data_IF_818738239294
#
_entry.id   IF_818738239294
#
_cell.length_a   1.000
_cell.length_b   1.000
_cell.length_c   1.000
_cell.angle_alpha   90.00
_cell.angle_beta   90.00
_cell.angle_gamma   90.00
#
_symmetry.space_group_name_H-M   'P 1'
#
loop_
_entity.id
_entity.type
_entity.pdbx_description
1 polymer ?
#
# COMPACT_ATOMS: atom_id res chain seq x y z
N UNK A 1 -12.79 -24.69 -1.75
CA UNK A 1 -11.55 -24.51 -1.89
C UNK A 1 -11.07 -24.02 -2.61
N UNK A 2 -10.58 -22.65 -3.63
CA UNK A 2 -9.62 -22.33 -4.87
C UNK A 2 -8.82 -22.00 -4.37
N UNK A 3 -7.90 -22.08 -5.74
CA UNK A 3 -6.64 -20.89 -5.63
C UNK A 3 -6.97 -19.99 -6.79
N UNK A 4 -6.83 -18.95 -5.96
CA UNK A 4 -6.95 -17.09 -6.75
C UNK A 4 -5.25 -16.82 -7.29
N UNK A 5 -5.38 -15.83 -7.95
CA UNK A 5 -4.50 -14.99 -8.15
C UNK A 5 -4.56 -13.29 -7.33
N UNK A 6 -3.81 -13.04 -7.01
CA UNK A 6 -4.23 -11.91 -6.34
C UNK A 6 -3.48 -10.80 -6.17
N UNK A 7 -3.68 -9.51 -6.95
CA UNK A 7 -2.99 -8.76 -7.77
C UNK A 7 -3.57 -7.72 -6.55
N UNK A 8 -2.24 -7.00 -5.96
CA UNK A 8 -2.12 -5.98 -4.67
C UNK A 8 -1.22 -4.82 -5.16
N UNK A 9 -1.22 -3.35 -4.47
CA UNK A 9 0.01 -2.85 -4.15
C UNK A 9 0.57 -3.17 -3.10
N UNK A 10 1.46 -3.39 -2.56
CA UNK A 10 2.07 -3.82 -1.30
C UNK A 10 2.17 -3.04 -0.36
N UNK A 11 1.70 -2.88 1.11
CA UNK A 11 1.75 -2.26 1.66
C UNK A 11 0.63 -1.78 1.94
N UNK A 12 -0.89 -2.07 1.00
CA UNK A 12 -2.09 -1.65 1.21
C UNK A 12 -3.25 -2.07 2.63
N UNK A 13 -2.95 -2.00 3.77
CA UNK A 13 -3.68 -2.25 4.73
C UNK A 13 -5.08 -2.71 4.30
N UNK A 14 -5.72 -2.10 3.99
CA UNK A 14 -7.11 -2.81 2.94
C UNK A 14 -7.10 -4.21 2.32
N UNK A 15 -5.84 -4.29 1.08
CA UNK A 15 -5.62 -5.66 0.74
C UNK A 15 -5.33 -6.94 1.56
N UNK A 16 -4.28 -6.23 3.04
CA UNK A 16 -4.41 -7.35 4.23
C UNK A 16 -5.10 -7.94 4.44
N UNK A 17 -6.58 -7.07 4.85
CA UNK A 17 -7.61 -7.65 5.38
C UNK A 17 -8.56 -8.40 4.69
N UNK A 18 -8.84 -8.09 3.54
CA UNK A 18 -9.13 -8.76 1.92
C UNK A 18 -8.32 -10.07 2.10
N UNK A 19 -7.20 -10.00 1.91
CA UNK A 19 -6.28 -11.63 2.10
C UNK A 19 -6.73 -12.25 3.81
N UNK A 20 -7.17 -11.70 4.23
CA UNK A 20 -7.39 -12.58 5.86
C UNK A 20 -8.44 -13.21 5.78
N UNK A 21 -9.54 -12.45 4.59
CA UNK A 21 -11.22 -13.20 4.92
C UNK A 21 -10.57 -14.35 3.76
N UNK A 22 -10.48 -13.90 2.53
CA UNK A 22 -9.95 -14.98 1.59
C UNK A 22 -9.20 -16.60 2.35
N UNK A 23 -8.24 -15.89 2.65
CA UNK A 23 -7.70 -17.15 3.55
C UNK A 23 -8.78 -17.87 4.69
N UNK A 24 -9.43 -17.13 5.70
CA UNK A 24 -10.39 -17.63 6.39
C UNK A 24 -11.55 -18.41 5.66
N UNK A 25 -11.72 -18.33 4.64
CA UNK A 25 -13.06 -19.04 3.39
C UNK A 25 -12.07 -20.28 2.83
N UNK A 26 -10.66 -20.44 3.14
CA UNK A 26 -10.32 -21.84 3.19
C UNK A 26 -9.59 -21.88 1.27
N UNK A 27 -9.79 -20.48 0.86
CA UNK A 27 -9.01 -20.26 -0.18
C UNK A 27 -7.28 -19.94 -0.23
N UNK A 28 -6.51 -20.49 -1.04
CA UNK A 28 -4.88 -20.47 -1.19
C UNK A 28 -5.04 -18.93 -2.19
N UNK A 29 -3.81 -18.21 -1.70
CA UNK A 29 -3.61 -16.92 -2.45
C UNK A 29 -2.37 -16.92 -3.03
N UNK A 30 -2.20 -16.89 -4.60
CA UNK A 30 -0.98 -16.69 -4.54
C UNK A 30 -0.89 -14.87 -4.90
N UNK A 31 0.04 -14.29 -4.60
CA UNK A 31 -0.32 -12.87 -4.35
C UNK A 31 0.68 -12.42 -4.84
N UNK A 32 0.08 -11.10 -6.14
CA UNK A 32 1.27 -10.64 -7.09
C UNK A 32 1.08 -9.11 -6.91
N UNK A 33 2.34 -8.56 -7.14
CA UNK A 33 2.31 -7.16 -7.02
C UNK A 33 1.66 -6.58 -8.73
N UNK A 34 0.98 -5.80 -8.58
CA UNK A 34 -0.09 -5.16 -9.66
C UNK A 34 0.70 -3.79 -9.94
N UNK A 35 1.92 -3.66 -9.46
CA UNK A 35 2.37 -2.36 -10.20
C UNK A 35 3.79 -3.03 -11.00
N UNK A 36 3.93 -4.10 -10.92
CA UNK A 36 5.20 -4.69 -11.52
C UNK A 36 4.99 -6.08 -12.59
N UNK A 37 3.08 -6.01 -12.37
CA UNK A 37 2.78 -6.59 -13.74
C UNK A 37 2.81 -5.64 -15.22
N UNK A 38 3.44 -7.13 -16.03
CA UNK A 38 2.98 -6.50 -17.48
C UNK A 38 1.70 -6.27 -17.41
N UNK A 39 0.52 -5.14 -17.94
CA UNK A 39 -0.41 -5.63 -17.85
C UNK A 39 -0.66 -5.14 -19.24
N UNK A 40 -1.17 -5.57 -20.58
CA UNK A 40 -2.08 -5.24 -21.48
C UNK A 40 -3.57 -5.03 -21.36
N UNK A 41 -3.98 -4.23 -22.74
CA UNK A 41 -5.31 -3.73 -22.45
C UNK A 41 -6.48 -4.86 -22.34
N UNK A 42 -6.59 -6.17 -22.99
CA UNK A 42 -7.42 -7.11 -22.90
C UNK A 42 -7.38 -8.02 -21.68
N UNK A 43 -6.00 -7.98 -21.31
CA UNK A 43 -5.93 -8.87 -19.99
C UNK A 43 -6.51 -8.21 -18.72
N UNK A 44 -6.59 -6.43 -18.96
CA UNK A 44 -7.21 -5.92 -18.17
C UNK A 44 -9.11 -5.51 -18.28
N UNK A 45 -9.13 -5.70 -19.41
CA UNK A 45 -10.53 -5.33 -19.43
C UNK A 45 -11.03 -6.85 -19.14
N UNK A 46 -10.59 -8.07 -19.08
CA UNK A 46 -11.53 -9.04 -18.26
C UNK A 46 -11.60 -8.96 -17.12
N UNK A 47 -11.23 -7.94 -15.96
CA UNK A 47 -11.26 -8.27 -14.73
C UNK A 47 -12.85 -6.89 -14.46
N UNK A 48 -12.78 -5.72 -15.68
CA UNK A 48 -13.74 -4.88 -15.41
C UNK A 48 -15.21 -5.26 -15.90
N UNK A 49 -15.62 -6.31 -16.40
CA UNK A 49 -16.64 -6.44 -17.17
C UNK A 49 -18.11 -6.48 -16.41
N UNK A 50 -18.91 -5.75 -16.62
CA UNK A 50 -20.43 -5.01 -16.38
C UNK A 50 -20.12 -3.92 -15.09
N UNK A 51 -18.56 -3.73 -15.18
CA UNK A 51 -18.34 -2.34 -14.67
C UNK A 51 -17.90 -1.05 -15.21
N UNK A 52 -18.61 -0.40 -14.70
CA UNK A 52 -19.07 1.72 -15.24
C UNK A 52 -17.41 1.84 -14.93
N UNK A 53 -16.80 2.34 -16.44
CA UNK A 53 -15.51 2.91 -16.90
C UNK A 53 -14.95 3.78 -15.62
N UNK A 54 -15.92 4.69 -14.84
CA UNK A 54 -15.63 5.61 -13.85
C UNK A 54 -14.86 4.40 -12.78
N UNK A 55 -15.40 3.47 -12.59
CA UNK A 55 -14.95 2.98 -11.49
C UNK A 55 -14.05 1.69 -11.90
N UNK A 56 -13.24 1.49 -12.79
CA UNK A 56 -12.02 1.01 -13.55
C UNK A 56 -10.77 1.48 -12.52
N UNK A 57 -11.04 2.80 -11.80
CA UNK A 57 -10.04 3.85 -11.38
C UNK A 57 -9.90 3.89 -9.88
N UNK A 58 -8.93 3.91 -9.62
CA UNK A 58 -8.77 3.59 -7.94
C UNK A 58 -8.69 5.17 -7.03
N UNK A 59 -9.95 5.51 -6.85
CA UNK A 59 -10.18 6.66 -6.42
C UNK A 59 -9.25 7.15 -5.24
N UNK A 60 -8.32 6.32 -4.33
CA UNK A 60 -7.33 6.87 -3.48
C UNK A 60 -6.00 7.26 -4.59
N UNK A 61 -5.55 6.96 -5.60
CA UNK A 61 -4.78 7.57 -6.32
C UNK A 61 -4.41 8.88 -6.54
N UNK A 62 -3.31 9.28 -6.58
CA UNK A 62 -3.61 11.03 -6.32
C UNK A 62 -4.05 12.16 -7.34
N UNK A 63 -3.90 11.43 -8.74
CA UNK A 63 -4.50 12.12 -9.76
C UNK A 63 -5.98 11.67 -10.10
N UNK A 64 -6.61 10.68 -9.55
CA UNK A 64 -7.74 10.32 -9.30
C UNK A 64 -8.32 11.55 -8.39
N UNK A 65 -7.92 11.09 -6.76
CA UNK A 65 -8.18 12.46 -6.02
C UNK A 65 -8.18 13.65 -5.96
N UNK A 66 -6.95 14.11 -6.56
CA UNK A 66 -6.69 15.54 -7.04
C UNK A 66 -7.42 15.83 -8.27
N UNK A 67 -8.37 15.57 -9.01
CA UNK A 67 -9.22 15.26 -10.12
C UNK A 67 -8.16 16.10 -11.42
N UNK A 68 -7.31 15.13 -11.15
CA UNK A 68 -6.36 15.58 -13.01
C UNK A 68 -7.13 14.44 -14.15
N UNK A 69 -7.98 13.90 -13.82
CA UNK A 69 -8.47 12.90 -14.48
C UNK A 69 -10.20 12.83 -14.73
N UNK A 70 -10.44 13.70 -15.88
CA UNK A 70 -12.09 13.40 -16.11
C UNK A 70 -12.80 11.94 -16.40
N UNK A 71 -13.22 11.16 -15.18
CA UNK A 71 -13.35 10.01 -15.29
C UNK A 71 -15.21 10.44 -15.71
N UNK A 72 -15.70 11.15 -15.92
CA UNK A 72 -16.71 10.96 -16.90
C UNK A 72 -16.89 11.59 -18.25
N UNK A 73 -16.07 12.24 -18.65
CA UNK A 73 -15.14 12.12 -20.17
C UNK A 73 -14.19 10.64 -20.77
N UNK A 74 -14.04 10.17 -19.66
CA UNK A 74 -13.50 8.25 -19.98
C UNK A 74 -13.68 7.51 -21.23
N UNK A 75 -13.59 7.36 -21.76
CA UNK A 75 -14.07 6.01 -22.42
C UNK A 75 -13.24 4.59 -22.43
N UNK A 76 -13.59 3.42 -22.25
CA UNK A 76 -12.64 2.28 -22.40
C UNK A 76 -11.61 1.85 -23.00
N UNK A 77 -11.22 2.50 -23.94
CA UNK A 77 -10.35 2.14 -24.91
C UNK A 77 -9.24 3.33 -24.06
N UNK A 78 -9.38 5.00 -23.42
CA UNK A 78 -8.43 5.20 -23.17
C UNK A 78 -8.15 4.92 -22.00
N UNK A 79 -9.50 4.36 -21.26
CA UNK A 79 -9.00 4.12 -19.74
C UNK A 79 -7.99 3.15 -19.48
N UNK A 80 -8.73 1.84 -20.70
CA UNK A 80 -7.57 0.93 -20.54
C UNK A 80 -5.96 1.27 -20.72
N UNK A 81 -5.85 2.01 -22.17
CA UNK A 81 -4.95 2.32 -22.66
C UNK A 81 -3.80 3.41 -21.09
N UNK A 82 -4.17 4.06 -20.34
CA UNK A 82 -4.03 4.93 -19.30
C UNK A 82 -3.78 3.83 -17.88
N UNK A 83 -4.42 2.66 -17.63
CA UNK A 83 -4.46 1.74 -16.68
C UNK A 83 -3.15 1.23 -16.94
N UNK A 84 -2.69 0.37 -18.12
CA UNK A 84 -1.64 -0.17 -18.87
C UNK A 84 -0.37 1.10 -18.22
N UNK A 85 -0.62 2.22 -18.41
CA UNK A 85 0.51 3.27 -18.79
C UNK A 85 1.24 3.35 -17.33
N UNK A 86 -0.03 3.22 -16.38
CA UNK A 86 -0.16 3.99 -14.39
C UNK A 86 -0.81 2.99 -14.07
N UNK A 87 -0.21 1.91 -13.60
CA UNK A 87 -0.90 0.65 -12.92
C UNK A 87 -1.37 0.87 -11.89
N UNK A 88 -0.99 2.12 -10.83
CA UNK A 88 -1.03 3.03 -9.60
C UNK A 88 -2.84 3.40 -9.81
N UNK A 89 -3.54 3.60 -10.98
CA UNK A 89 -4.63 3.82 -11.49
C UNK A 89 -5.75 2.93 -11.23
N UNK A 90 -5.09 1.50 -11.07
CA UNK A 90 -6.07 0.49 -11.33
C UNK A 90 -6.94 0.45 -10.30
N UNK A 91 -7.85 0.15 -9.87
CA UNK A 91 -8.79 -0.36 -8.97
C UNK A 91 -8.07 -1.89 -8.35
N UNK A 92 -7.88 -1.59 -7.11
CA UNK A 92 -7.46 -2.32 -6.57
C UNK A 92 -8.52 -3.08 -5.29
N UNK A 93 -8.52 -4.47 -5.18
CA UNK A 93 -7.52 -5.73 -5.67
C UNK A 93 -8.31 -6.13 -7.34
N UNK A 94 -7.44 -6.70 -8.06
CA UNK A 94 -7.58 -7.24 -9.14
C UNK A 94 -7.53 -8.70 -8.50
N UNK A 95 -8.43 -9.59 -8.32
CA UNK A 95 -8.66 -10.98 -8.06
C UNK A 95 -8.94 -12.16 -9.50
N UNK A 96 -8.09 -13.11 -9.91
CA UNK A 96 -8.38 -14.19 -10.81
C UNK A 96 -8.83 -14.99 -9.99
N UNK A 97 -9.72 -15.63 -10.26
CA UNK A 97 -10.30 -17.37 -9.61
C UNK A 97 -10.77 -18.15 -11.27
N UNK A 98 -10.92 -19.64 -10.40
CA UNK A 98 -11.78 -20.44 -11.36
C UNK A 98 -13.12 -19.94 -11.24
N UNK A 99 -13.68 -18.97 -11.07
CA UNK A 99 -14.92 -18.44 -11.43
C UNK A 99 -14.98 -16.84 -11.95
N UNK A 100 -13.62 -16.59 -12.77
CA UNK A 100 -13.75 -15.55 -13.64
C UNK A 100 -13.07 -14.32 -12.64
N UNK A 101 -12.30 -13.37 -13.35
CA UNK A 101 -11.86 -11.61 -12.71
C UNK A 101 -12.69 -11.16 -11.92
N UNK A 102 -12.40 -10.39 -11.39
CA UNK A 102 -13.27 -9.61 -10.97
C UNK A 102 -11.94 -8.04 -10.28
N UNK A 103 -12.62 -6.77 -10.47
CA UNK A 103 -12.00 -5.86 -9.68
C UNK A 103 -12.59 -5.20 -8.46
N UNK A 104 -11.47 -4.73 -7.44
CA UNK A 104 -12.45 -4.34 -6.42
C UNK A 104 -12.63 -5.11 -5.83
N UNK A 105 -12.60 -5.02 -4.18
CA UNK A 105 -13.75 -5.81 -3.20
C UNK A 105 -15.37 -5.79 -3.04
N UNK A 106 -15.64 -5.18 -3.95
CA UNK A 106 -17.39 -4.94 -3.92
C UNK A 106 -17.87 -6.29 -3.99
N UNK A 107 -19.05 -6.78 -3.35
CA UNK A 107 -19.94 -8.08 -3.32
C UNK A 107 -20.16 -7.29 -5.16
N UNK A 108 -20.10 -9.09 -5.73
CA UNK A 108 -20.28 -9.08 -7.26
C UNK A 108 -20.40 -10.93 -7.02
N UNK A 109 -20.54 -11.67 -8.52
CA UNK A 109 -20.95 -12.86 -8.69
C UNK A 109 -19.42 -13.79 -8.36
N UNK A 110 -18.44 -13.30 -8.79
CA UNK A 110 -17.15 -14.07 -8.58
C UNK A 110 -16.95 -13.42 -7.02
N UNK A 111 -17.54 -12.41 -6.52
CA UNK A 111 -16.87 -12.69 -4.65
C UNK A 111 -18.01 -13.77 -4.03
N UNK A 112 -19.08 -13.31 -4.40
CA UNK A 112 -20.17 -14.37 -4.30
C UNK A 112 -19.89 -15.70 -4.27
N UNK A 113 -19.19 -15.77 -5.58
CA UNK A 113 -18.97 -17.76 -6.03
C UNK A 113 -17.18 -18.31 -4.93
N UNK A 114 -17.04 -16.96 -4.31
CA UNK A 114 -15.83 -17.51 -3.24
C UNK A 114 -16.30 -17.46 -2.37
N UNK A 115 -17.47 -16.94 -1.78
CA UNK A 115 -18.14 -17.29 -0.42
C UNK A 115 -18.08 -15.72 0.58
N UNK A 116 -17.65 -15.10 -0.09
CA UNK A 116 -17.15 -13.84 0.48
C UNK A 116 -18.73 -12.73 0.99
N UNK A 117 -18.90 -12.50 2.46
CA UNK A 117 -20.44 -12.39 2.64
C UNK A 117 -20.44 -10.82 2.04
N UNK A 118 -21.42 -10.40 1.78
CA UNK A 118 -21.85 -8.56 1.84
C UNK A 118 -21.45 -7.69 2.55
N UNK A 119 -21.44 -8.63 3.79
CA UNK A 119 -21.03 -7.37 4.52
C UNK A 119 -19.48 -6.91 4.48
N UNK A 120 -18.83 -7.48 3.80
CA UNK A 120 -17.00 -7.23 3.32
C UNK A 120 -17.08 -5.90 2.59
N UNK A 121 -18.53 -6.10 1.90
CA UNK A 121 -18.44 -4.49 1.34
C UNK A 121 -17.08 -3.19 2.01
N UNK A 122 -17.52 -3.48 3.38
CA UNK A 122 -16.58 -2.69 3.97
C UNK A 122 -15.35 -2.60 3.88
N UNK A 123 -14.74 -3.70 3.18
CA UNK A 123 -12.71 -3.36 3.27
C UNK A 123 -12.80 -3.32 1.53
N UNK A 124 -13.85 -2.97 0.82
CA UNK A 124 -13.42 -2.17 -0.65
C UNK A 124 -12.67 -0.57 -0.52
N UNK A 125 -13.35 -0.46 0.97
CA UNK A 125 -12.59 1.41 1.26
C UNK A 125 -11.33 1.35 1.83
N UNK A 126 -10.01 2.01 1.34
CA UNK A 126 -8.81 2.12 2.00
C UNK A 126 -9.31 3.22 3.16
N UNK A 127 -9.49 2.40 3.87
CA UNK A 127 -9.77 3.10 5.45
C UNK A 127 -8.12 3.94 5.82
N UNK A 128 -8.57 5.23 5.16
CA UNK A 128 -7.50 6.50 5.33
C UNK A 128 -8.51 7.02 6.63
N UNK A 129 -8.55 7.28 7.84
CA UNK A 129 -8.74 7.69 8.82
C UNK A 129 -9.62 7.28 9.49
N UNK A 130 -9.62 6.62 10.40
CA UNK A 130 -10.15 5.87 11.98
C UNK A 130 -8.64 5.43 12.63
N UNK A 131 -8.22 6.00 12.98
CA UNK A 131 -7.54 5.62 14.50
C UNK A 131 -7.20 4.15 14.64
N UNK A 132 -5.84 3.80 14.86
CA UNK A 132 -5.25 3.15 15.90
C UNK A 132 -6.11 2.93 16.76
N UNK A 133 -6.31 1.43 17.11
CA UNK A 133 -6.89 1.41 18.52
C UNK A 133 -5.91 1.47 19.18
N UNK A 134 -6.34 2.14 19.86
CA UNK A 134 -5.63 2.93 21.93
C UNK A 134 -5.35 1.62 21.93
N UNK A 135 -4.04 1.51 22.63
CA UNK A 135 -3.26 0.75 23.14
C UNK A 135 -4.66 1.05 24.48
N UNK A 136 -4.96 -0.49 25.09
CA UNK A 136 -5.05 -0.43 26.51
C UNK A 136 -4.14 -0.38 27.45
N UNK A 137 -3.12 0.45 27.70
CA UNK A 137 -2.18 0.95 28.57
C UNK A 137 -3.16 0.31 30.08
N UNK A 138 -2.13 -0.59 30.57
CA UNK A 138 -2.82 -1.33 31.52
C UNK A 138 -2.66 -0.01 32.90
N UNK A 139 -3.69 0.12 33.47
CA UNK A 139 -3.58 1.04 34.51
C UNK A 139 -2.98 0.44 35.34
N UNK A 140 -1.95 1.07 36.08
CA UNK A 140 -1.07 0.47 36.96
C UNK A 140 -1.92 1.63 38.40
N UNK A 141 -3.20 1.42 38.78
CA UNK A 141 -3.68 1.64 39.94
C UNK A 141 -2.96 0.94 41.34
N UNK A 142 -1.99 0.89 41.74
CA UNK A 142 -1.77 0.27 43.07
C UNK A 142 -0.90 0.29 43.58
N UNK A 143 -0.73 1.35 44.90
CA UNK A 143 -0.07 0.68 46.42
C UNK A 143 1.17 2.01 45.88
N UNK A 144 0.76 2.91 46.92
CA UNK A 144 2.10 3.98 47.18
C UNK A 144 2.50 3.51 48.55
N UNK A 145 3.70 2.90 49.12
CA UNK A 145 3.99 2.59 50.30
C UNK A 145 5.40 2.94 50.22
N UNK A 146 5.98 4.08 50.71
CA UNK A 146 6.99 3.84 51.69
C UNK A 146 8.30 3.51 51.31
N UNK A 147 9.64 4.54 51.31
CA UNK A 147 10.44 4.41 52.35
C UNK A 147 11.64 5.96 51.91
N UNK A 148 11.39 6.37 52.84
CA UNK A 148 11.98 7.81 53.21
C UNK A 148 13.53 7.67 53.64
N UNK A 149 14.24 8.73 53.34
CA UNK A 149 15.85 8.77 54.12
C UNK A 149 16.57 8.28 53.48
N UNK A 150 17.96 8.85 52.76
CA UNK A 150 18.59 9.41 53.45
C UNK A 150 19.69 9.84 52.30
N UNK A 151 20.04 11.21 52.49
CA UNK A 151 21.01 11.87 52.45
C UNK A 151 22.42 11.85 51.31
N UNK A 152 22.47 12.80 50.61
CA UNK A 152 23.65 13.52 50.75
C UNK A 152 25.05 13.33 49.92
N UNK A 153 25.35 13.89 48.53
CA UNK A 153 26.65 14.51 48.76
C UNK A 153 26.76 14.80 46.94
N UNK A 154 26.56 16.01 47.00
CA UNK A 154 27.78 16.48 46.00
C UNK A 154 28.74 16.81 46.65
N UNK A 155 30.04 16.68 45.92
CA UNK A 155 30.90 17.54 45.36
C UNK A 155 31.74 17.55 43.67
N UNK A 156 31.24 18.93 43.00
CA UNK A 156 32.76 19.38 42.46
C UNK A 156 33.47 18.44 41.49
N UNK A 157 33.36 19.58 39.98
CA UNK A 157 34.08 20.69 39.39
C UNK A 157 35.85 19.71 38.97
N UNK A 158 35.53 19.46 37.56
CA UNK A 158 36.94 19.92 37.34
C UNK A 158 37.32 19.68 35.69
N UNK A 159 37.23 20.64 34.67
CA UNK A 159 38.74 20.86 33.77
C UNK A 159 38.76 20.03 32.84
N UNK A 160 38.99 19.89 31.50
CA UNK A 160 39.66 20.60 30.60
C UNK A 160 39.90 19.68 29.54
N UNK A 161 39.48 20.77 28.35
CA UNK A 161 40.65 21.11 27.46
C UNK A 161 40.59 19.48 26.36
N UNK A 162 40.70 19.86 25.18
CA UNK A 162 41.52 20.42 23.72
C UNK A 162 41.29 19.34 23.26
N UNK A 163 41.47 19.90 21.89
CA UNK A 163 41.91 20.40 20.61
C UNK A 163 41.73 20.08 19.51
N UNK A 164 40.83 20.27 18.33
CA UNK A 164 41.45 21.17 17.43
C UNK A 164 42.25 20.30 16.24
N UNK A 165 41.75 19.75 15.05
CA UNK A 165 42.53 19.94 13.64
C UNK A 165 41.95 19.14 13.15
N UNK A 166 41.42 20.12 12.00
CA UNK A 166 41.79 20.01 10.42
C UNK A 166 41.57 19.47 9.42
N UNK A 167 40.53 19.97 8.32
CA UNK A 167 40.80 19.74 7.38
C UNK A 167 42.17 20.05 6.39
N UNK A 168 42.07 19.50 5.64
CA UNK A 168 41.17 19.51 3.88
C UNK A 168 42.21 18.74 2.93
N UNK A 169 41.06 18.10 1.77
CA UNK A 169 41.87 17.81 0.80
C UNK A 169 40.42 17.19 -0.15
N UNK A 170 40.70 17.82 -1.22
CA UNK A 170 41.08 18.45 -2.26
C UNK A 170 41.55 17.55 -3.04
N UNK A 171 40.65 16.50 -4.64
CA UNK A 171 41.67 17.01 -5.71
C UNK A 171 40.85 16.01 -6.82
N UNK A 172 40.20 16.80 -7.55
CA UNK A 172 40.82 16.65 -8.56
C UNK A 172 40.71 15.49 -10.47
N UNK A 173 39.93 15.86 -11.18
CA UNK A 173 39.84 15.81 -12.60
C UNK A 173 40.22 14.41 -13.07
N UNK A 174 40.32 13.74 -14.09
CA UNK A 174 40.17 14.40 -14.96
C UNK A 174 39.26 13.93 -16.63
N UNK A 175 38.72 14.00 -17.62
CA UNK A 175 39.07 13.58 -18.73
C UNK A 175 38.81 12.71 -19.38
N UNK A 176 38.34 12.02 -20.72
CA UNK A 176 37.72 12.70 -21.81
C UNK A 176 37.19 11.65 -22.38
N UNK A 177 36.47 11.86 -23.88
CA UNK A 177 36.51 12.05 -24.92
C UNK A 177 36.44 10.91 -25.80
N UNK A 178 35.97 10.62 -26.31
CA UNK A 178 36.38 9.65 -28.17
C UNK A 178 34.58 9.00 -28.52
N UNK A 179 34.19 9.59 -28.87
CA UNK A 179 34.11 10.05 -30.56
C UNK A 179 34.26 8.74 -31.39
N UNK A 180 32.62 8.44 -31.97
CA UNK A 180 32.81 8.43 -33.37
C UNK A 180 32.69 6.48 -34.03
N UNK A 181 31.61 6.61 -35.20
CA UNK A 181 31.51 6.26 -36.44
C UNK A 181 31.79 4.29 -36.38
N UNK A 182 30.15 4.29 -37.13
CA UNK A 182 30.07 3.75 -38.17
C UNK A 182 28.78 3.34 -38.37
#
# INVERSE_FOLDING_TARGET
>A
MSAIVFYEKPGCIGNARQKQLLVSLGHRLEVRDLLRTAWDADDLASYFDGMPVREWLNPSAPRVRDGLIDLDALDADAALALLVVEPLLIRRPLIDSPFGGCAGFVPGPVLAALGVPDAARALDSCARGTQAPQSLEPSCDARAAACRSDTGRRPTDADAQGTAGRSPGQNSQATAAGSAES
#
